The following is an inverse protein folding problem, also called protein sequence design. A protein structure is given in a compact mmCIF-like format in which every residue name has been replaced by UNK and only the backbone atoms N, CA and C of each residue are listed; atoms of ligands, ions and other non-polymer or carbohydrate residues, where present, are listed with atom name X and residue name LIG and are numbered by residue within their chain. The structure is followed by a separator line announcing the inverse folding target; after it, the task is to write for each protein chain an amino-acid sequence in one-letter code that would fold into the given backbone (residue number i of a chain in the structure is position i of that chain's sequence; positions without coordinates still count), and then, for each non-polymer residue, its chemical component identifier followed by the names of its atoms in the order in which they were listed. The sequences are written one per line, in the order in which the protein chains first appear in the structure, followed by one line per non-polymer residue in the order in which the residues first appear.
data_IF_774124279815
#
_entry.id   IF_774124279815
#
_cell.length_a   1.000
_cell.length_b   1.000
_cell.length_c   1.000
_cell.angle_alpha   90.00
_cell.angle_beta   90.00
_cell.angle_gamma   90.00
#
_symmetry.space_group_name_H-M   'P 1'
#
loop_
_entity.id
_entity.type
_entity.pdbx_description
1 polymer ?
#
# COMPACT_ATOMS: atom_id res chain seq x y z
N UNK A 1 -40.30 42.95 48.94
CA UNK A 1 -40.86 41.69 49.49
C UNK A 1 -41.39 41.03 48.88
N UNK A 2 -40.45 39.91 47.86
CA UNK A 2 -41.16 38.85 47.88
C UNK A 2 -41.33 37.93 47.98
N UNK A 3 -42.26 37.43 48.62
CA UNK A 3 -42.50 36.68 49.68
C UNK A 3 -42.74 34.63 48.40
N UNK A 4 -41.76 34.17 48.21
CA UNK A 4 -42.04 33.02 47.21
C UNK A 4 -41.82 31.90 48.39
N UNK A 5 -43.03 30.91 48.45
CA UNK A 5 -43.04 29.61 49.34
C UNK A 5 -42.06 28.60 48.85
N UNK A 6 -41.38 28.14 49.87
CA UNK A 6 -40.39 26.70 49.74
C UNK A 6 -41.46 25.97 49.34
N UNK A 7 -39.95 24.97 47.90
CA UNK A 7 -40.56 24.23 47.05
C UNK A 7 -40.08 22.87 47.99
N UNK A 8 -41.23 21.84 47.67
CA UNK A 8 -41.04 20.52 48.50
C UNK A 8 -39.98 19.65 47.61
N UNK A 9 -39.01 19.15 48.60
CA UNK A 9 -38.17 18.31 48.33
C UNK A 9 -38.66 17.34 47.14
N UNK A 10 -37.92 17.23 46.34
CA UNK A 10 -37.78 15.97 44.79
C UNK A 10 -36.91 14.97 45.83
N UNK A 11 -37.74 14.06 45.99
CA UNK A 11 -36.65 12.38 46.58
C UNK A 11 -35.87 12.17 44.81
N UNK A 12 -34.50 12.22 45.58
CA UNK A 12 -33.48 11.76 44.72
C UNK A 12 -33.73 10.31 43.67
N UNK A 13 -33.27 10.33 42.42
CA UNK A 13 -33.39 9.02 41.63
C UNK A 13 -32.95 7.65 42.91
N UNK A 14 -33.84 6.73 42.25
CA UNK A 14 -32.92 5.07 43.31
C UNK A 14 -31.47 5.15 42.88
N UNK A 15 -31.25 4.58 43.83
CA UNK A 15 -29.30 3.89 43.41
C UNK A 15 -29.94 2.91 42.33
N UNK A 16 -29.04 2.90 41.40
CA UNK A 16 -28.92 2.23 40.15
C UNK A 16 -28.10 0.90 40.87
N UNK A 17 -28.85 -0.27 40.22
CA UNK A 17 -28.10 -1.66 40.92
C UNK A 17 -26.69 -1.84 40.13
N UNK A 18 -25.49 -2.01 40.78
CA UNK A 18 -24.57 -2.27 40.69
C UNK A 18 -24.46 -3.48 39.19
N UNK A 19 -23.99 -2.82 37.91
CA UNK A 19 -23.57 -3.46 36.92
C UNK A 19 -22.42 -4.71 37.26
N UNK A 20 -22.43 -5.97 36.78
CA UNK A 20 -21.67 -7.01 36.82
C UNK A 20 -20.09 -6.97 36.30
N UNK A 21 -19.29 -6.56 37.32
CA UNK A 21 -18.06 -6.46 36.54
C UNK A 21 -17.67 -7.38 35.45
N UNK A 22 -16.98 -7.04 34.53
CA UNK A 22 -16.79 -8.31 33.52
C UNK A 22 -16.27 -8.92 33.81
N UNK A 23 -15.91 -10.92 33.53
CA UNK A 23 -16.16 -12.15 34.00
C UNK A 23 -14.15 -11.96 34.20
N UNK A 24 -13.82 -12.08 35.61
CA UNK A 24 -12.36 -11.96 35.15
C UNK A 24 -11.48 -13.14 33.85
N UNK A 25 -11.24 -12.36 33.15
CA UNK A 25 -10.11 -13.06 32.35
C UNK A 25 -9.26 -14.50 32.78
N UNK A 26 -10.10 -15.77 32.57
CA UNK A 26 -9.24 -16.76 32.73
C UNK A 26 -7.80 -17.02 32.24
N UNK A 27 -6.93 -16.51 33.41
CA UNK A 27 -5.43 -16.91 32.66
C UNK A 27 -4.91 -18.59 32.20
N UNK A 28 -5.16 -18.69 30.93
CA UNK A 28 -5.14 -19.90 30.38
C UNK A 28 -3.18 -20.11 30.94
N UNK A 29 -2.83 -21.25 31.62
CA UNK A 29 -1.48 -21.30 32.15
C UNK A 29 -0.71 -21.62 31.13
N UNK A 30 0.19 -21.30 30.85
CA UNK A 30 1.51 -21.30 29.91
C UNK A 30 2.21 -22.50 29.83
N UNK A 31 1.33 -23.28 30.50
CA UNK A 31 1.90 -24.72 30.29
C UNK A 31 1.65 -25.14 31.92
N UNK A 32 1.78 -26.56 32.32
CA UNK A 32 2.21 -27.37 33.13
C UNK A 32 3.54 -28.02 33.16
N UNK A 33 4.42 -28.65 34.28
CA UNK A 33 5.24 -29.07 34.34
C UNK A 33 5.58 -30.41 33.35
N UNK A 34 4.30 -31.05 33.50
CA UNK A 34 3.68 -32.39 32.70
C UNK A 34 3.96 -31.81 31.11
N UNK A 35 3.37 -30.67 30.93
CA UNK A 35 3.03 -30.37 29.65
C UNK A 35 3.54 -29.12 28.94
N UNK A 36 4.77 -28.65 29.19
CA UNK A 36 5.16 -27.23 28.88
C UNK A 36 5.08 -26.87 27.60
N UNK A 37 4.55 -25.70 27.17
CA UNK A 37 4.78 -24.50 26.02
C UNK A 37 6.02 -24.05 25.57
N UNK A 38 6.16 -24.02 24.38
CA UNK A 38 7.07 -23.39 23.93
C UNK A 38 5.94 -22.77 23.13
N UNK A 39 6.55 -21.41 22.91
CA UNK A 39 6.18 -19.99 22.28
C UNK A 39 7.43 -19.11 21.23
N UNK A 40 6.61 -19.67 19.59
CA UNK A 40 8.30 -18.99 18.72
C UNK A 40 7.62 -18.37 17.55
N UNK A 41 7.89 -17.34 17.25
CA UNK A 41 8.06 -16.60 16.35
C UNK A 41 8.61 -17.29 15.07
N UNK A 42 7.72 -17.31 13.64
CA UNK A 42 8.37 -18.29 12.45
C UNK A 42 8.29 -16.76 11.33
N UNK A 43 9.81 -16.02 10.57
CA UNK A 43 9.63 -15.24 9.73
C UNK A 43 10.17 -15.81 8.45
N UNK A 44 9.87 -14.92 6.88
CA UNK A 44 10.61 -15.16 6.02
C UNK A 44 10.54 -14.37 5.53
N UNK A 45 11.72 -14.32 4.59
CA UNK A 45 12.13 -12.89 3.58
C UNK A 45 12.13 -13.93 2.55
N UNK A 46 11.50 -13.21 1.04
CA UNK A 46 11.89 -13.69 -0.11
C UNK A 46 11.74 -12.71 -1.03
N UNK A 47 12.70 -12.62 -1.80
CA UNK A 47 13.03 -12.10 -3.11
C UNK A 47 12.56 -12.69 -3.78
N UNK A 48 11.83 -11.31 -4.61
CA UNK A 48 10.44 -12.44 -6.44
C UNK A 48 10.79 -11.46 -7.39
N UNK A 49 10.78 -11.70 -8.83
CA UNK A 49 10.70 -10.44 -10.01
C UNK A 49 9.79 -10.26 -9.84
N UNK A 50 9.12 -8.46 -10.11
CA UNK A 50 8.42 -8.50 -9.96
C UNK A 50 7.11 -8.51 -11.09
N UNK A 51 5.77 -9.08 -10.98
CA UNK A 51 4.73 -9.46 -11.74
C UNK A 51 3.87 -8.12 -12.65
N UNK A 52 4.79 -6.86 -12.26
CA UNK A 52 4.13 -5.88 -12.60
C UNK A 52 4.71 -4.46 -12.81
N UNK A 53 4.51 -3.35 -13.79
CA UNK A 53 5.08 -2.39 -13.13
C UNK A 53 4.06 -1.27 -13.56
N UNK A 54 4.38 -0.15 -12.60
CA UNK A 54 3.42 0.92 -12.86
C UNK A 54 3.78 1.77 -13.01
N UNK A 55 2.71 2.85 -14.22
CA UNK A 55 3.22 4.10 -14.19
C UNK A 55 2.15 4.97 -13.82
N UNK A 56 2.63 6.51 -13.34
CA UNK A 56 1.44 7.47 -13.39
C UNK A 56 1.64 8.59 -14.47
N UNK A 57 0.50 9.15 -15.83
CA UNK A 57 0.47 9.73 -16.21
C UNK A 57 -0.35 10.80 -16.40
N UNK A 58 0.41 11.92 -15.95
CA UNK A 58 0.08 13.49 -15.95
C UNK A 58 0.06 14.29 -16.96
N UNK A 59 -1.48 14.18 -17.45
CA UNK A 59 -1.66 15.33 -18.54
C UNK A 59 -1.93 16.34 -18.36
N UNK A 60 -1.42 17.46 -18.72
CA UNK A 60 -1.76 19.37 -18.62
C UNK A 60 -2.26 19.77 -20.09
N UNK A 61 -2.72 20.94 -19.63
CA UNK A 61 -3.47 22.01 -20.94
C UNK A 61 -3.24 22.98 -20.27
N UNK A 62 -3.54 24.27 -21.04
CA UNK A 62 -3.45 25.54 -20.64
C UNK A 62 -4.20 26.16 -21.37
N UNK A 63 -5.59 27.00 -21.58
CA UNK A 63 -6.38 27.85 -22.44
C UNK A 63 -6.41 29.37 -21.91
N UNK A 64 -6.77 30.20 -22.64
CA UNK A 64 -7.34 31.19 -22.23
C UNK A 64 -8.17 31.57 -20.82
N UNK A 65 -9.42 30.75 -21.38
CA UNK A 65 -10.86 30.63 -20.70
C UNK A 65 -10.66 28.67 -20.10
N UNK A 66 -11.74 28.38 -19.08
CA UNK A 66 -12.12 27.32 -18.58
C UNK A 66 -12.56 26.34 -19.92
N UNK A 67 -12.96 26.56 -20.59
CA UNK A 67 -13.77 26.13 -21.47
C UNK A 67 -12.42 25.48 -22.75
N UNK A 68 -11.61 26.04 -23.16
CA UNK A 68 -10.38 26.03 -24.16
C UNK A 68 -9.92 25.22 -23.45
N UNK A 69 -9.46 24.92 -22.18
CA UNK A 69 -8.13 24.60 -21.23
C UNK A 69 -9.09 23.08 -21.02
N UNK A 70 -10.23 23.14 -21.16
CA UNK A 70 -10.84 21.43 -20.84
C UNK A 70 -11.28 20.74 -22.36
N UNK A 71 -11.16 21.70 -23.70
CA UNK A 71 -11.24 21.48 -24.57
C UNK A 71 -9.92 20.71 -25.28
N UNK A 72 -8.89 21.15 -24.61
CA UNK A 72 -7.06 20.50 -25.27
C UNK A 72 -6.96 19.71 -24.26
N UNK A 73 -7.69 19.48 -22.78
CA UNK A 73 -7.32 18.60 -21.73
C UNK A 73 -7.46 17.12 -22.74
N UNK A 74 -8.95 17.75 -22.92
CA UNK A 74 -9.49 16.15 -23.56
C UNK A 74 -9.26 15.69 -24.71
N UNK A 75 -8.67 16.44 -25.23
CA UNK A 75 -7.85 16.51 -27.02
C UNK A 75 -6.35 15.32 -26.28
N UNK A 76 -5.71 15.85 -26.19
CA UNK A 76 -4.32 15.40 -24.94
C UNK A 76 -4.90 13.76 -24.45
N UNK A 77 -5.69 13.76 -23.40
CA UNK A 77 -6.15 12.68 -22.70
C UNK A 77 -6.73 11.52 -23.55
N UNK A 78 -7.35 11.81 -24.39
CA UNK A 78 -7.71 11.02 -25.70
C UNK A 78 -6.58 10.33 -26.54
N UNK A 79 -5.34 10.79 -26.49
CA UNK A 79 -4.09 10.85 -27.49
C UNK A 79 -3.54 9.95 -26.67
N UNK A 80 -3.06 10.16 -25.00
CA UNK A 80 -2.75 9.34 -23.84
C UNK A 80 -3.27 7.76 -24.23
N UNK A 81 -4.79 7.99 -23.86
CA UNK A 81 -5.60 7.06 -23.81
C UNK A 81 -5.72 5.66 -24.83
N UNK A 82 -5.47 6.00 -26.06
CA UNK A 82 -5.60 5.29 -27.33
C UNK A 82 -3.81 4.80 -27.45
N UNK A 83 -3.30 5.85 -26.99
CA UNK A 83 -1.79 5.62 -26.89
C UNK A 83 -1.29 4.14 -26.06
N UNK A 84 -2.22 4.26 -24.75
CA UNK A 84 -1.88 3.19 -23.93
C UNK A 84 -2.63 2.06 -24.02
N UNK A 85 -3.55 2.45 -25.00
CA UNK A 85 -4.91 0.93 -25.23
C UNK A 85 -3.83 0.38 -26.42
N UNK A 86 -3.19 1.03 -27.74
CA UNK A 86 -2.46 0.64 -28.39
C UNK A 86 -1.84 -0.69 -28.52
N UNK A 87 -1.35 -0.70 -26.57
CA UNK A 87 -0.40 -2.17 -26.45
C UNK A 87 -0.98 -3.14 -25.87
N UNK A 88 -2.33 -2.97 -26.04
CA UNK A 88 -3.06 -4.50 -26.06
C UNK A 88 -3.18 -4.76 -24.62
N UNK A 89 -2.63 -6.22 -24.54
CA UNK A 89 -2.93 -7.23 -23.46
C UNK A 89 -1.24 -7.06 -22.30
N UNK A 90 0.02 -6.39 -23.12
CA UNK A 90 0.76 -5.71 -22.71
C UNK A 90 0.05 -4.66 -21.09
N UNK A 91 -1.01 -3.70 -21.19
CA UNK A 91 -1.51 -3.19 -20.28
C UNK A 91 -2.68 -3.70 -19.61
N UNK A 92 -2.13 -4.32 -18.49
CA UNK A 92 -3.22 -4.72 -17.42
C UNK A 92 -4.48 -4.27 -16.64
N UNK A 93 -3.96 -3.08 -16.61
CA UNK A 93 -4.83 -2.02 -15.63
C UNK A 93 -4.51 -0.35 -16.77
N UNK A 94 -5.76 0.11 -17.16
CA UNK A 94 -5.97 1.62 -17.05
C UNK A 94 -6.52 2.32 -16.47
N UNK A 95 -6.44 3.17 -15.73
CA UNK A 95 -7.72 3.78 -14.94
C UNK A 95 -7.06 5.57 -14.93
N UNK A 96 -8.45 6.01 -14.74
CA UNK A 96 -8.10 7.78 -14.58
C UNK A 96 -8.62 7.88 -13.73
N UNK A 97 -7.53 8.71 -12.53
CA UNK A 97 -7.84 9.28 -11.63
C UNK A 97 -8.46 10.85 -11.43
N UNK A 98 -7.94 11.59 -10.59
CA UNK A 98 -8.43 12.94 -10.65
C UNK A 98 -8.28 14.11 -11.63
N UNK A 99 -9.21 14.80 -11.89
CA UNK A 99 -8.73 16.01 -12.81
C UNK A 99 -8.93 16.92 -12.24
N UNK A 100 -8.18 18.31 -12.31
CA UNK A 100 -8.61 19.35 -12.41
C UNK A 100 -8.40 20.65 -13.02
N UNK A 101 -9.51 21.91 -13.49
CA UNK A 101 -8.89 23.05 -13.96
C UNK A 101 -8.44 23.98 -12.90
N UNK A 102 -7.75 24.62 -13.00
CA UNK A 102 -7.63 25.74 -11.94
C UNK A 102 -6.93 27.07 -12.48
N UNK A 103 -7.47 27.92 -12.21
CA UNK A 103 -7.29 29.35 -12.76
C UNK A 103 -5.68 30.14 -12.68
N UNK A 104 -5.05 30.13 -13.35
CA UNK A 104 -3.68 30.74 -13.26
C UNK A 104 -4.14 32.66 -12.75
N UNK A 105 -3.89 33.07 -11.39
CA UNK A 105 -4.20 34.65 -10.96
C UNK A 105 -2.95 35.52 -11.33
N UNK A 106 -2.94 36.68 -11.99
CA UNK A 106 -1.88 37.25 -12.11
C UNK A 106 -1.29 37.94 -10.53
N UNK A 107 -0.19 37.77 -10.11
CA UNK A 107 0.07 37.66 -9.02
C UNK A 107 0.40 39.56 -8.64
N UNK A 108 0.76 40.08 -9.79
CA UNK A 108 1.03 41.57 -9.99
C UNK A 108 -0.08 42.46 -10.59
N UNK A 109 -1.49 42.14 -10.74
CA UNK A 109 -2.73 42.99 -10.73
C UNK A 109 -3.21 43.63 -9.84
N UNK A 110 -3.70 44.68 -9.29
CA UNK A 110 -4.02 45.21 -7.98
C UNK A 110 -5.64 44.79 -8.04
N UNK A 111 -5.92 43.58 -9.30
CA UNK A 111 -7.43 42.97 -8.66
C UNK A 111 -6.97 42.14 -9.55
N UNK A 112 -7.64 40.46 -8.82
CA UNK A 112 -7.25 39.42 -9.09
C UNK A 112 -7.60 39.32 -11.02
N UNK A 113 -6.61 39.49 -11.60
CA UNK A 113 -7.00 39.25 -12.78
C UNK A 113 -6.71 37.33 -13.46
N UNK A 114 -7.83 36.84 -13.99
CA UNK A 114 -7.30 35.39 -14.44
C UNK A 114 -6.51 35.44 -15.52
N UNK A 115 -5.58 35.28 -15.70
CA UNK A 115 -4.43 34.86 -16.66
C UNK A 115 -4.83 34.16 -17.59
N UNK A 116 -4.77 32.73 -17.42
CA UNK A 116 -5.18 31.46 -17.98
C UNK A 116 -5.86 30.55 -17.20
N UNK A 117 -6.39 29.63 -17.97
CA UNK A 117 -6.47 28.44 -17.07
C UNK A 117 -5.36 27.02 -17.24
N UNK A 118 -5.57 26.09 -16.30
CA UNK A 118 -4.72 24.65 -16.22
C UNK A 118 -5.76 23.62 -16.30
N UNK A 119 -5.27 22.76 -16.99
CA UNK A 119 -6.33 21.73 -16.77
C UNK A 119 -5.15 20.71 -16.84
N UNK A 120 -5.55 19.49 -15.97
CA UNK A 120 -4.66 18.47 -15.23
C UNK A 120 -5.20 17.35 -15.02
N UNK A 121 -4.77 15.98 -15.62
CA UNK A 121 -5.49 14.84 -15.55
C UNK A 121 -4.47 13.52 -15.19
N UNK A 122 -4.89 13.04 -14.22
CA UNK A 122 -3.85 11.77 -13.87
C UNK A 122 -4.09 10.89 -14.40
N UNK A 123 -4.01 9.83 -14.98
CA UNK A 123 -3.64 8.59 -15.66
C UNK A 123 -2.92 7.08 -14.61
N UNK A 124 -3.48 6.44 -14.29
CA UNK A 124 -2.62 5.01 -14.08
C UNK A 124 -2.25 3.77 -14.58
N UNK A 125 -1.40 3.50 -15.57
CA UNK A 125 -1.49 2.06 -16.46
C UNK A 125 -0.44 1.21 -15.52
N UNK A 126 -1.05 -0.25 -15.53
CA UNK A 126 -0.12 -1.29 -14.64
C UNK A 126 -0.04 -2.10 -16.18
N UNK A 127 1.35 -2.63 -16.07
CA UNK A 127 1.88 -3.34 -17.16
C UNK A 127 2.60 -4.47 -17.09
N UNK A 128 2.17 -5.66 -17.29
CA UNK A 128 2.97 -6.86 -17.44
C UNK A 128 3.99 -7.18 -18.41
N UNK A 129 3.92 -6.57 -19.26
CA UNK A 129 5.52 -6.44 -20.56
C UNK A 129 6.26 -5.48 -19.95
N UNK A 130 7.20 -5.48 -19.88
CA UNK A 130 8.38 -5.02 -19.31
C UNK A 130 9.16 -4.19 -20.88
N UNK A 131 9.35 -4.94 -21.80
CA UNK A 131 9.86 -4.57 -23.14
C UNK A 131 8.81 -3.33 -23.85
N UNK A 132 7.64 -3.37 -23.40
CA UNK A 132 6.45 -2.96 -23.92
C UNK A 132 6.66 -1.86 -23.31
N UNK A 133 7.24 -1.99 -22.17
CA UNK A 133 6.71 -0.80 -20.79
C UNK A 133 7.89 0.56 -21.03
N UNK A 134 9.03 -0.21 -21.63
CA UNK A 134 10.33 0.73 -22.35
C UNK A 134 9.52 1.60 -23.50
N UNK A 135 9.11 1.07 -24.49
CA UNK A 135 8.56 1.56 -25.82
C UNK A 135 7.51 2.58 -25.25
N UNK A 136 6.90 2.06 -24.43
CA UNK A 136 5.44 2.67 -23.99
C UNK A 136 5.93 4.15 -23.57
N UNK A 137 6.61 4.22 -22.42
CA UNK A 137 7.07 5.51 -21.54
C UNK A 137 7.87 6.40 -22.27
N UNK A 138 8.97 5.87 -23.54
CA UNK A 138 9.58 7.01 -24.61
C UNK A 138 8.52 7.63 -25.60
N UNK A 139 7.47 6.82 -26.31
CA UNK A 139 6.44 7.31 -26.39
C UNK A 139 5.35 7.99 -25.90
N UNK A 140 5.29 7.92 -24.73
CA UNK A 140 4.38 9.11 -23.74
C UNK A 140 5.42 10.69 -23.40
N UNK A 141 6.62 10.30 -23.40
CA UNK A 141 7.20 11.14 -23.13
C UNK A 141 7.54 12.28 -24.00
N UNK A 142 7.11 11.76 -25.56
CA UNK A 142 6.69 12.79 -26.86
C UNK A 142 5.98 13.26 -27.12
N UNK A 143 5.12 13.54 -26.10
CA UNK A 143 3.74 14.01 -26.45
C UNK A 143 3.41 15.24 -25.61
N UNK A 144 3.28 16.34 -25.63
CA UNK A 144 3.54 17.57 -25.25
C UNK A 144 2.54 17.33 -24.13
N UNK A 145 2.99 18.04 -23.23
CA UNK A 145 2.93 18.58 -21.60
C UNK A 145 1.90 17.50 -20.97
N UNK A 146 3.03 16.21 -21.22
CA UNK A 146 2.49 15.11 -20.80
C UNK A 146 3.94 14.27 -19.74
N UNK A 147 3.63 14.34 -18.63
CA UNK A 147 4.63 14.30 -18.10
C UNK A 147 3.91 12.50 -17.02
N UNK A 148 5.26 11.75 -17.38
CA UNK A 148 5.41 10.18 -17.16
C UNK A 148 6.29 9.96 -15.13
N UNK A 149 5.81 9.59 -14.84
CA UNK A 149 6.39 8.71 -13.37
C UNK A 149 6.39 7.07 -13.22
N UNK A 150 7.50 6.72 -12.78
CA UNK A 150 7.38 5.65 -12.31
C UNK A 150 8.82 4.92 -13.14
N UNK A 151 8.95 3.53 -13.60
CA UNK A 151 7.80 2.94 -13.37
C UNK A 151 8.05 2.29 -11.55
N UNK A 152 7.04 2.05 -11.03
CA UNK A 152 6.87 1.25 -9.49
C UNK A 152 6.37 -0.39 -10.27
N UNK A 153 7.46 -0.73 -9.65
CA UNK A 153 7.87 -2.16 -9.68
C UNK A 153 6.92 -3.22 -8.71
N UNK A 154 5.83 -3.71 -8.96
CA UNK A 154 5.61 -4.58 -7.46
C UNK A 154 4.87 -6.06 -8.05
N UNK A 155 4.05 -6.86 -7.01
CA UNK A 155 3.64 -7.83 -7.26
C UNK A 155 1.94 -7.58 -7.08
N UNK A 156 1.12 -8.52 -7.84
CA UNK A 156 -0.19 -8.64 -8.14
C UNK A 156 -0.77 -8.64 -6.33
N UNK A 157 -2.18 -8.60 -6.11
CA UNK A 157 -2.47 -8.62 -4.79
C UNK A 157 -2.65 -10.32 -4.72
N UNK A 158 -2.82 -10.92 -5.89
CA UNK A 158 -3.11 -12.51 -5.80
C UNK A 158 -1.74 -13.11 -5.91
N UNK A 159 -0.86 -12.46 -6.08
CA UNK A 159 0.50 -13.25 -6.29
C UNK A 159 0.64 -14.19 -5.42
N UNK A 160 0.98 -15.60 -6.00
CA UNK A 160 1.37 -17.05 -5.42
C UNK A 160 2.38 -16.97 -4.41
N UNK A 161 3.69 -15.63 -4.56
CA UNK A 161 4.71 -15.30 -3.52
C UNK A 161 4.36 -14.97 -2.27
N UNK A 162 3.37 -13.91 -1.88
CA UNK A 162 2.34 -14.01 -0.72
C UNK A 162 2.29 -15.38 0.10
N UNK A 163 1.52 -16.48 -0.54
CA UNK A 163 1.33 -17.75 -0.31
C UNK A 163 2.49 -18.30 0.23
N UNK A 164 3.89 -18.76 -0.64
CA UNK A 164 5.06 -19.18 -0.39
C UNK A 164 5.52 -18.48 1.20
N UNK A 165 5.35 -17.24 1.16
CA UNK A 165 6.26 -16.40 2.24
C UNK A 165 5.52 -16.95 3.65
N UNK A 166 4.24 -17.07 3.74
CA UNK A 166 3.90 -17.37 4.49
C UNK A 166 3.68 -18.99 5.15
N UNK A 167 3.81 -19.93 4.06
CA UNK A 167 4.25 -21.04 4.44
C UNK A 167 5.68 -21.25 4.55
N UNK A 168 7.11 -20.47 3.92
CA UNK A 168 7.72 -20.77 4.48
C UNK A 168 7.81 -20.37 6.38
N UNK A 169 7.36 -19.01 6.73
CA UNK A 169 7.61 -18.50 7.96
C UNK A 169 7.04 -19.53 8.74
N UNK A 170 5.48 -20.64 8.83
CA UNK A 170 5.46 -21.85 9.34
C UNK A 170 6.37 -22.74 9.37
N UNK A 171 6.69 -22.87 8.21
CA UNK A 171 8.09 -24.31 8.26
C UNK A 171 9.15 -23.26 9.66
N UNK A 172 9.38 -22.59 9.33
CA UNK A 172 10.35 -21.49 10.16
C UNK A 172 10.14 -21.44 11.95
N UNK A 173 8.98 -21.65 11.80
CA UNK A 173 8.09 -21.25 13.24
C UNK A 173 8.25 -22.76 13.98
N UNK A 174 7.63 -24.11 13.34
CA UNK A 174 8.08 -25.37 13.40
C UNK A 174 9.65 -25.83 13.68
N UNK A 175 10.57 -25.21 13.16
CA UNK A 175 11.62 -25.92 12.71
C UNK A 175 12.77 -24.91 14.33
N UNK A 176 12.17 -23.67 14.51
CA UNK A 176 12.59 -23.07 15.84
C UNK A 176 12.17 -23.52 16.87
N UNK A 177 10.87 -24.17 17.09
CA UNK A 177 10.29 -24.59 18.30
C UNK A 177 10.58 -25.73 18.41
N UNK A 178 11.73 -27.04 17.21
CA UNK A 178 12.03 -28.29 17.45
C UNK A 178 13.49 -27.71 18.01
N UNK A 179 14.25 -27.19 17.93
CA UNK A 179 15.40 -26.30 18.01
C UNK A 179 15.20 -26.40 19.80
N UNK A 180 14.02 -25.50 20.16
CA UNK A 180 14.42 -25.47 21.48
C UNK A 180 14.07 -26.16 22.40
N UNK A 181 12.67 -27.23 21.94
CA UNK A 181 12.73 -28.44 22.59
C UNK A 181 13.80 -29.41 22.96
N UNK A 182 14.54 -29.82 21.42
CA UNK A 182 15.79 -30.08 21.52
C UNK A 182 16.82 -29.86 22.49
N UNK A 183 17.28 -28.51 22.45
CA UNK A 183 18.29 -27.90 23.32
C UNK A 183 17.99 -28.42 24.72
N UNK A 184 16.73 -28.92 25.02
CA UNK A 184 16.26 -28.99 26.65
C UNK A 184 15.82 -30.15 26.61
N UNK A 185 16.45 -31.55 26.06
CA UNK A 185 16.03 -32.99 26.11
C UNK A 185 15.02 -32.94 25.65
N UNK A 186 13.84 -32.44 25.35
CA UNK A 186 12.47 -32.41 25.08
C UNK A 186 12.12 -33.05 23.49
N UNK A 187 10.44 -33.13 23.27
CA UNK A 187 10.30 -33.35 22.04
C UNK A 187 8.90 -32.39 21.67
N UNK A 188 9.08 -31.69 20.29
CA UNK A 188 7.64 -30.88 20.21
C UNK A 188 6.43 -32.10 20.35
N UNK A 189 5.39 -31.70 20.78
CA UNK A 189 4.04 -32.28 20.77
C UNK A 189 2.87 -32.16 19.76
N UNK A 190 2.40 -30.69 19.85
CA UNK A 190 1.48 -30.49 19.15
C UNK A 190 1.71 -29.28 18.81
N UNK A 191 0.61 -28.57 18.08
CA UNK A 191 0.28 -27.15 17.84
C UNK A 191 -0.65 -26.73 18.60
N UNK A 192 -0.69 -25.61 19.25
CA UNK A 192 -1.71 -25.39 20.07
C UNK A 192 -2.78 -24.03 19.58
N UNK A 193 -1.46 -22.95 18.96
CA UNK A 193 -2.10 -21.89 18.29
C UNK A 193 -0.97 -21.52 17.59
N UNK A 194 -1.54 -21.12 16.23
CA UNK A 194 -1.20 -20.33 14.96
C UNK A 194 -1.92 -18.96 14.76
N UNK A 195 -1.14 -17.77 15.18
CA UNK A 195 -1.76 -16.56 14.98
C UNK A 195 -0.73 -16.04 13.66
N UNK A 196 -1.11 -15.57 12.80
CA UNK A 196 -1.32 -14.29 11.74
C UNK A 196 -0.89 -13.33 12.66
N UNK A 197 -0.05 -12.58 13.14
CA UNK A 197 0.41 -11.00 13.46
C UNK A 197 -0.56 -9.82 12.97
N UNK A 198 -1.07 -9.73 11.20
CA UNK A 198 -1.34 -9.11 10.77
C UNK A 198 -2.95 -9.29 10.79
N UNK A 199 -3.62 -10.50 11.23
CA UNK A 199 -4.77 -11.09 11.51
C UNK A 199 -5.33 -9.88 12.93
N UNK A 200 -4.65 -9.82 13.46
CA UNK A 200 -5.03 -9.05 14.36
C UNK A 200 -5.15 -7.67 15.14
N UNK A 201 -4.38 -7.04 13.77
CA UNK A 201 -4.31 -5.55 14.13
C UNK A 201 -4.90 -4.77 13.38
N UNK A 202 -6.07 -5.42 12.80
CA UNK A 202 -7.22 -4.79 11.38
C UNK A 202 -6.52 -4.22 10.42
N UNK A 203 -7.61 -3.31 10.13
CA UNK A 203 -6.76 -3.38 8.53
C UNK A 203 -5.67 -2.24 7.91
N UNK A 204 -5.29 -3.06 7.33
CA UNK A 204 -3.67 -2.51 6.37
C UNK A 204 -4.08 -0.73 6.24
N UNK A 205 -3.25 -0.28 6.92
CA UNK A 205 -2.36 1.04 6.82
C UNK A 205 -1.25 0.48 5.74
N UNK A 206 -1.30 0.84 4.39
CA UNK A 206 0.21 0.58 3.96
C UNK A 206 0.99 1.84 3.99
N UNK A 207 2.15 1.50 5.02
CA UNK A 207 3.20 1.79 5.65
C UNK A 207 4.24 2.82 3.80
N UNK A 208 3.73 4.03 3.76
CA UNK A 208 4.18 4.53 2.60
C UNK A 208 5.79 4.58 3.07
N UNK A 209 6.57 3.64 2.54
CA UNK A 209 8.30 3.72 1.92
C UNK A 209 8.47 4.71 1.49
N UNK A 210 9.23 6.01 2.53
CA UNK A 210 9.53 7.05 1.56
C UNK A 210 10.44 6.59 0.56
N UNK A 211 10.46 6.73 -0.78
CA UNK A 211 11.01 6.52 -2.13
C UNK A 211 12.37 7.56 -1.99
N UNK A 212 13.36 7.08 -2.23
CA UNK A 212 14.39 7.77 -2.19
C UNK A 212 14.62 8.85 -3.21
N UNK A 213 14.74 10.48 -3.47
CA UNK A 213 14.69 11.38 -4.34
C UNK A 213 15.80 11.09 -5.12
N UNK A 214 15.86 10.34 -6.26
CA UNK A 214 16.33 10.45 -7.26
C UNK A 214 16.71 11.74 -7.70
N UNK A 215 18.15 12.42 -7.84
CA UNK A 215 18.64 14.00 -8.39
C UNK A 215 18.35 13.91 -9.89
N UNK A 216 17.74 14.43 -10.21
CA UNK A 216 17.51 15.06 -11.63
C UNK A 216 18.30 15.82 -12.28
N UNK A 217 19.85 15.16 -13.16
CA UNK A 217 20.56 15.30 -14.08
C UNK A 217 20.30 16.15 -15.09
N UNK A 218 20.10 17.14 -15.46
CA UNK A 218 19.99 17.96 -16.63
C UNK A 218 21.11 17.23 -17.57
N UNK A 219 20.74 16.86 -19.09
CA UNK A 219 21.95 16.71 -19.93
C UNK A 219 20.95 17.40 -21.03
N UNK A 220 21.66 17.87 -21.53
CA UNK A 220 21.47 19.35 -23.73
C UNK A 220 20.77 18.25 -24.64
N UNK A 221 20.13 18.83 -25.52
CA UNK A 221 19.66 18.48 -26.50
C UNK A 221 20.41 17.56 -27.60
N UNK A 222 20.16 16.28 -27.49
CA UNK A 222 20.48 15.53 -28.58
C UNK A 222 19.64 15.36 -29.97
N UNK A 223 19.83 14.61 -30.88
CA UNK A 223 19.08 14.90 -32.17
C UNK A 223 18.25 13.90 -32.36
N UNK A 224 17.09 14.29 -33.00
CA UNK A 224 15.96 13.48 -33.39
C UNK A 224 16.48 12.07 -34.80
N UNK A 225 16.61 11.46 -34.36
CA UNK A 225 16.90 10.02 -34.62
C UNK A 225 15.88 9.69 -33.49
N UNK A 226 15.03 8.50 -34.24
CA UNK A 226 14.28 7.03 -33.34
C UNK A 226 15.02 7.06 -32.19
N UNK A 227 14.24 7.31 -30.81
CA UNK A 227 14.97 7.53 -29.71
C UNK A 227 14.35 5.94 -29.45
N UNK A 228 15.98 5.55 -29.06
CA UNK A 228 15.63 3.83 -28.45
C UNK A 228 14.93 3.65 -27.12
N UNK A 229 14.37 3.18 -27.21
CA UNK A 229 13.28 2.47 -25.94
C UNK A 229 14.22 2.02 -24.64
N UNK A 230 13.58 2.81 -24.11
CA UNK A 230 14.29 3.24 -22.37
C UNK A 230 14.10 1.39 -21.76
N UNK A 231 15.61 1.54 -21.86
CA UNK A 231 15.89 -0.09 -20.77
C UNK A 231 15.78 -0.15 -19.32
N UNK A 232 14.49 -0.86 -19.39
CA UNK A 232 14.16 -0.71 -17.73
C UNK A 232 14.91 -1.81 -16.74
N UNK A 233 15.88 -1.70 -16.09
CA UNK A 233 16.07 -2.97 -15.45
C UNK A 233 14.61 -3.22 -14.04
N UNK A 234 14.29 -4.42 -14.34
CA UNK A 234 13.22 -4.70 -12.92
C UNK A 234 13.81 -4.59 -11.71
N UNK A 235 13.06 -4.02 -10.38
CA UNK A 235 13.88 -4.46 -9.54
C UNK A 235 13.21 -5.31 -8.47
N UNK A 236 13.72 -6.60 -8.20
CA UNK A 236 13.34 -7.63 -7.26
C UNK A 236 12.60 -6.89 -6.35
N UNK A 237 11.37 -7.65 -5.81
CA UNK A 237 10.28 -7.57 -4.72
C UNK A 237 10.60 -8.10 -3.52
N UNK A 238 10.78 -7.80 -2.37
CA UNK A 238 11.08 -8.26 -0.85
C UNK A 238 9.36 -8.96 -0.65
N UNK A 239 9.14 -9.78 0.28
CA UNK A 239 7.72 -9.99 0.36
C UNK A 239 8.36 -11.01 1.89
N UNK A 240 7.75 -10.14 2.99
CA UNK A 240 7.62 -10.64 4.38
C UNK A 240 6.57 -11.35 4.66
N UNK A 241 6.89 -12.85 5.31
CA UNK A 241 5.35 -13.19 6.10
C UNK A 241 6.44 -13.33 7.62
N UNK A 242 5.58 -13.47 9.03
CA UNK A 242 5.61 -13.81 10.24
C UNK A 242 4.83 -14.58 10.53
N UNK A 243 4.53 -15.01 11.81
CA UNK A 243 3.74 -16.03 12.44
C UNK A 243 4.32 -16.52 13.91
N UNK A 244 3.04 -16.28 14.60
CA UNK A 244 3.36 -16.35 16.04
C UNK A 244 2.99 -17.79 15.94
N UNK A 245 3.37 -18.97 16.73
CA UNK A 245 3.30 -20.39 16.81
C UNK A 245 3.39 -20.84 18.50
N UNK A 246 2.32 -21.78 18.60
CA UNK A 246 2.83 -22.30 20.46
C UNK A 246 2.42 -23.65 19.98
N UNK A 247 3.56 -24.36 20.91
CA UNK A 247 3.40 -25.47 20.92
C UNK A 247 3.67 -26.38 22.14
N UNK A 248 2.72 -27.85 22.64
CA UNK A 248 3.29 -28.44 23.46
C UNK A 248 4.96 -29.39 23.12
N UNK A 249 5.36 -29.68 24.21
CA UNK A 249 6.41 -30.20 24.27
C UNK A 249 6.77 -31.50 25.46
N UNK A 250 7.04 -32.33 25.00
CA UNK A 250 7.66 -33.04 26.02
C UNK A 250 8.19 -32.88 27.54
N UNK A 251 7.90 -32.79 28.85
CA UNK A 251 9.00 -33.02 29.77
C UNK A 251 10.35 -32.50 29.35
N UNK A 252 10.68 -31.50 29.73
CA UNK A 252 12.15 -30.98 29.72
C UNK A 252 13.29 -31.82 30.58
N UNK A 253 14.61 -32.56 30.13
CA UNK A 253 15.63 -32.98 31.17
C UNK A 253 16.45 -31.93 31.34
N UNK A 254 16.52 -31.21 32.93
CA UNK A 254 17.07 -29.91 33.18
C UNK A 254 17.81 -30.90 34.23
#
# INVERSE_FOLDING_TARGET
MNDQPPQPDQPGPPPQPAQPGPPPVAHVPYGTPETPRVAVRGEATLEVDPEIARLTITVSARGADRRAALEDLTRRNNQVLELVKSYGEAVEKLETGAFSVTPEINPKSRHERVRAYHGRVHLTAALTDFTALGELTTRLTDLELTRVDGPWWGLRPDSPAYGRARQQAVREAVQRAREYAGALGARLVALTELADLEAEEGPFQPVAVAAPRARSGYGGPADRDAVAALDLEPQRQTVYAHVNARFTMTPPEL
#
